data_IF_003982608857
#
_entry.id   IF_003982608857
#
_cell.length_a   1.000
_cell.length_b   1.000
_cell.length_c   1.000
_cell.angle_alpha   90.00
_cell.angle_beta   90.00
_cell.angle_gamma   90.00
#
_symmetry.space_group_name_H-M   'P 1'
#
loop_
_entity.id
_entity.type
_entity.pdbx_description
1 polymer ?
#
# COMPACT_ATOMS: atom_id res chain seq x y z
N UNK A 1 -14.21 14.43 6.29
CA UNK A 1 -12.85 13.95 6.65
C UNK A 1 -12.74 13.01 7.89
N UNK A 2 -12.10 11.89 7.56
CA UNK A 2 -12.01 11.02 8.93
C UNK A 2 -10.89 11.74 9.35
N UNK A 3 -10.41 11.31 11.00
CA UNK A 3 -10.07 11.90 11.90
C UNK A 3 -8.49 11.44 11.64
N UNK A 4 -7.54 12.02 12.35
CA UNK A 4 -5.84 11.33 12.33
C UNK A 4 -6.23 9.66 13.23
N UNK A 5 -7.24 9.78 14.38
CA UNK A 5 -7.30 8.47 15.27
C UNK A 5 -8.29 7.02 14.35
N UNK A 6 -9.25 7.92 13.57
CA UNK A 6 -9.73 6.99 12.80
C UNK A 6 -8.82 6.38 11.51
N UNK A 7 -7.84 7.27 11.22
CA UNK A 7 -7.16 6.46 9.73
C UNK A 7 -5.82 5.42 10.68
N UNK A 8 -5.42 5.95 11.86
CA UNK A 8 -4.67 4.93 12.87
C UNK A 8 -5.42 3.35 13.35
N UNK A 9 -6.59 3.61 13.78
CA UNK A 9 -7.17 2.69 13.57
C UNK A 9 -7.53 1.94 12.53
N UNK A 10 -7.98 2.51 11.42
CA UNK A 10 -8.10 1.61 9.88
C UNK A 10 -6.88 0.84 9.98
N UNK A 11 -5.85 1.98 9.64
CA UNK A 11 -4.45 1.15 9.62
C UNK A 11 -3.98 -0.25 10.33
N UNK A 12 -4.44 0.11 11.75
CA UNK A 12 -4.26 -1.67 12.36
C UNK A 12 -5.22 -1.98 12.10
N UNK A 13 -6.46 -2.40 11.98
CA UNK A 13 -6.94 -3.05 11.77
C UNK A 13 -7.17 -3.92 10.26
N UNK A 14 -6.69 -2.90 9.26
CA UNK A 14 -5.97 -3.54 8.13
C UNK A 14 -4.83 -4.56 7.99
N UNK A 15 -3.94 -4.17 8.83
CA UNK A 15 -3.01 -4.90 9.22
C UNK A 15 -3.18 -6.54 10.32
N UNK A 16 -3.84 -6.19 10.99
CA UNK A 16 -4.21 -7.32 11.88
C UNK A 16 -5.02 -8.28 10.95
N UNK A 17 -6.36 -7.52 10.24
CA UNK A 17 -6.89 -8.26 9.01
C UNK A 17 -5.72 -9.11 8.00
N UNK A 18 -4.93 -8.39 7.59
CA UNK A 18 -4.23 -8.95 6.51
C UNK A 18 -3.14 -10.27 7.34
N UNK A 19 -2.80 -10.28 8.62
CA UNK A 19 -1.89 -10.91 9.33
C UNK A 19 -2.59 -12.38 9.28
N UNK A 20 -4.13 -12.01 9.27
CA UNK A 20 -5.10 -13.51 9.88
C UNK A 20 -5.65 -14.09 8.56
N UNK A 21 -5.21 -13.23 7.35
CA UNK A 21 -5.60 -14.36 6.14
C UNK A 21 -4.62 -14.25 5.36
N UNK A 22 -2.88 -14.17 5.78
CA UNK A 22 -1.71 -14.14 5.47
C UNK A 22 -2.15 -15.13 4.22
N UNK A 23 -2.46 -16.35 4.86
CA UNK A 23 -1.83 -17.92 4.50
C UNK A 23 -2.90 -18.38 3.50
N UNK A 24 -4.53 -18.21 3.55
CA UNK A 24 -5.65 -18.58 3.05
C UNK A 24 -5.93 -17.90 1.95
N UNK A 25 -5.97 -16.59 2.05
CA UNK A 25 -6.20 -15.02 1.21
C UNK A 25 -5.27 -14.27 1.01
N UNK A 26 -4.32 -14.60 0.18
CA UNK A 26 -2.78 -14.03 0.16
C UNK A 26 -3.04 -12.60 -0.33
N UNK A 27 -3.90 -12.42 -1.88
CA UNK A 27 -4.01 -11.22 -2.52
C UNK A 27 -4.66 -10.07 -1.81
N UNK A 28 -5.99 -10.95 -0.44
CA UNK A 28 -6.49 -10.05 0.12
C UNK A 28 -5.60 -9.16 0.86
N UNK A 29 -4.54 -10.20 1.73
CA UNK A 29 -3.71 -9.90 2.84
C UNK A 29 -2.58 -8.78 2.10
N UNK A 30 -2.24 -9.00 0.98
CA UNK A 30 -1.26 -7.88 -0.15
C UNK A 30 -2.44 -6.37 -0.37
N UNK A 31 -3.17 -6.59 -0.44
CA UNK A 31 -4.72 -5.64 -0.62
C UNK A 31 -4.17 -4.85 0.83
N UNK A 32 -4.69 -5.33 1.62
CA UNK A 32 -5.26 -4.56 3.53
C UNK A 32 -3.48 -4.41 3.97
N UNK A 33 -2.25 -4.95 3.34
CA UNK A 33 -1.08 -3.95 3.71
C UNK A 33 -1.11 -2.86 2.82
N UNK A 34 -1.64 -2.46 1.28
CA UNK A 34 -1.53 -1.01 0.99
C UNK A 34 -2.36 -0.27 1.65
N UNK A 35 -4.07 -0.68 2.18
CA UNK A 35 -4.60 -0.24 2.33
C UNK A 35 -4.14 0.38 4.14
N UNK A 36 -3.61 -0.55 4.69
CA UNK A 36 -2.82 0.19 5.81
C UNK A 36 -2.23 0.94 5.82
N UNK A 37 -0.92 1.18 4.49
CA UNK A 37 0.17 1.92 4.24
C UNK A 37 -0.64 3.03 4.20
N UNK A 38 -1.80 3.27 3.40
CA UNK A 38 -2.45 4.56 2.58
C UNK A 38 -2.91 4.98 4.06
N UNK A 39 -3.65 4.44 5.07
CA UNK A 39 -4.14 4.72 6.15
C UNK A 39 -3.05 5.65 7.28
N UNK A 40 -2.02 4.73 7.19
CA UNK A 40 -0.69 5.83 8.32
C UNK A 40 -0.31 7.00 6.71
N UNK A 41 0.35 6.80 5.89
CA UNK A 41 0.36 8.27 5.00
C UNK A 41 -0.89 9.78 5.77
N UNK A 42 -2.39 9.39 5.15
CA UNK A 42 -3.55 10.02 5.81
C UNK A 42 -3.58 10.96 7.22
N UNK A 43 -2.76 9.63 8.20
CA UNK A 43 -3.08 9.76 9.33
C UNK A 43 -1.49 10.65 9.56
N UNK A 44 -0.83 10.55 8.91
CA UNK A 44 0.83 11.64 9.50
C UNK A 44 0.13 13.06 8.84
N UNK A 45 -0.64 13.49 7.69
CA UNK A 45 -0.80 14.17 6.73
C UNK A 45 -1.06 15.31 7.69
N UNK A 46 -2.55 14.69 8.55
CA UNK A 46 -3.47 14.92 9.63
C UNK A 46 -2.18 15.78 10.90
N UNK A 47 -1.50 15.10 11.32
CA UNK A 47 -0.43 15.65 11.88
C UNK A 47 0.53 16.65 11.82
N UNK A 48 0.75 16.37 10.59
CA UNK A 48 1.34 17.61 9.55
C UNK A 48 1.02 18.89 9.07
N UNK A 49 -1.03 18.62 9.40
CA UNK A 49 -1.44 19.46 9.08
C UNK A 49 -1.60 20.26 7.92
N UNK A 50 -1.41 19.29 6.60
CA UNK A 50 -0.95 19.44 5.28
C UNK A 50 -2.54 18.62 4.81
N UNK A 51 -3.01 19.89 4.25
CA UNK A 51 -4.29 19.67 3.49
C UNK A 51 -4.31 19.11 1.84
N UNK A 52 -4.37 17.57 1.91
CA UNK A 52 -3.81 16.65 0.52
C UNK A 52 -4.73 17.48 -0.79
N UNK A 53 -6.40 17.94 -0.43
CA UNK A 53 -6.95 18.50 -1.37
C UNK A 53 -6.41 19.44 -1.78
N UNK A 54 -6.44 20.72 -0.86
CA UNK A 54 -5.46 21.59 -1.21
C UNK A 54 -4.41 21.97 -2.09
N UNK A 55 -3.56 20.94 -1.19
CA UNK A 55 -2.07 20.80 -1.95
C UNK A 55 -1.54 20.27 -3.44
N UNK A 56 -2.78 19.17 -3.92
CA UNK A 56 -2.43 18.36 -4.65
C UNK A 56 -3.72 17.93 -6.00
N UNK A 57 -4.10 19.14 -5.75
CA UNK A 57 -5.23 19.67 -6.70
C UNK A 57 -4.64 19.14 -8.13
N UNK A 58 -3.87 18.94 -8.67
CA UNK A 58 -3.83 18.43 -10.07
C UNK A 58 -3.50 17.28 -10.25
N UNK A 59 -3.67 16.22 -9.14
CA UNK A 59 -3.29 14.48 -9.18
C UNK A 59 -4.66 13.77 -9.52
N UNK A 60 -4.65 13.19 -10.82
CA UNK A 60 -5.81 12.68 -11.10
C UNK A 60 -6.66 11.67 -10.92
N UNK A 61 -6.01 11.21 -9.34
CA UNK A 61 -6.91 10.64 -8.68
C UNK A 61 -6.56 11.01 -6.85
N UNK A 62 -7.25 10.19 -5.88
CA UNK A 62 -7.11 10.30 -4.66
C UNK A 62 -5.58 9.24 -4.28
N UNK A 63 -5.48 8.30 -4.41
CA UNK A 63 -4.17 7.72 -4.94
C UNK A 63 -3.05 8.13 -5.28
N UNK A 64 -3.15 9.31 -6.24
CA UNK A 64 -2.03 9.45 -7.08
C UNK A 64 -1.77 11.02 -5.88
N UNK A 65 -2.34 11.54 -5.79
CA UNK A 65 -2.43 12.30 -4.82
C UNK A 65 -1.53 12.04 -3.30
N UNK A 66 -2.20 11.10 -2.87
CA UNK A 66 -1.58 10.47 -1.59
C UNK A 66 0.05 10.32 -2.17
N UNK A 67 0.30 9.63 -3.42
CA UNK A 67 1.66 9.05 -3.70
C UNK A 67 2.13 10.27 -4.42
N UNK A 68 1.74 11.60 -4.53
CA UNK A 68 2.61 12.81 -4.79
C UNK A 68 3.32 13.21 -2.89
N UNK A 69 2.05 13.04 -2.10
CA UNK A 69 2.39 13.48 -0.74
C UNK A 69 3.88 12.58 -0.53
N UNK A 70 3.90 11.13 -0.39
CA UNK A 70 4.49 10.38 -0.07
C UNK A 70 5.83 10.44 -0.65
N UNK A 71 6.05 11.03 -2.45
CA UNK A 71 7.44 11.54 -2.70
C UNK A 71 7.80 12.73 -2.43
N UNK A 72 6.86 13.75 -1.57
CA UNK A 72 7.11 15.21 -1.17
C UNK A 72 7.96 14.72 0.30
N UNK A 73 7.25 14.02 1.05
CA UNK A 73 7.91 13.40 2.18
C UNK A 73 9.36 12.48 2.17
N UNK A 74 9.34 11.64 1.56
CA UNK A 74 10.68 10.79 0.78
C UNK A 74 11.74 11.98 0.54
N UNK A 75 11.33 12.65 -0.25
CA UNK A 75 12.48 13.94 -0.91
C UNK A 75 13.28 14.66 0.48
N UNK A 76 12.52 14.84 1.45
CA UNK A 76 13.04 15.03 2.95
C UNK A 76 13.49 14.54 3.58
N UNK A 77 13.39 13.01 3.91
CA UNK A 77 13.29 12.53 4.94
C UNK A 77 14.41 11.01 4.27
N UNK A 78 13.42 9.96 3.37
CA UNK A 78 13.87 8.93 3.42
C UNK A 78 13.60 8.48 1.83
N UNK A 79 14.33 8.36 0.63
CA UNK A 79 13.55 7.60 -0.58
C UNK A 79 13.25 6.23 -0.60
N UNK A 80 13.52 5.55 0.45
CA UNK A 80 13.06 4.13 1.00
C UNK A 80 11.26 4.45 0.98
N UNK A 81 10.96 5.22 1.91
CA UNK A 81 9.39 5.30 1.57
C UNK A 81 8.92 5.69 0.62
N UNK A 82 9.04 6.60 -0.37
CA UNK A 82 8.43 6.40 -1.65
C UNK A 82 8.82 4.96 -2.58
N UNK A 83 9.14 4.04 -2.36
CA UNK A 83 9.75 2.67 -2.93
C UNK A 83 9.19 1.71 -2.52
N UNK A 84 8.69 1.95 -0.81
CA UNK A 84 8.22 0.40 0.03
C UNK A 84 6.46 1.14 -0.61
N UNK A 85 6.51 2.53 -0.31
CA UNK A 85 4.83 2.65 -0.81
C UNK A 85 4.15 2.21 -1.95
N UNK A 86 5.11 2.70 -3.23
CA UNK A 86 4.66 2.50 -4.70
C UNK A 86 5.12 0.54 -4.98
N UNK A 87 6.00 -0.46 -4.26
CA UNK A 87 5.85 -1.20 -4.37
C UNK A 87 4.22 -1.81 -3.94
N UNK A 88 3.91 -1.13 -2.58
CA UNK A 88 2.70 -1.77 -1.98
C UNK A 88 1.35 -1.15 -2.75
N UNK A 89 1.29 -0.12 -3.54
CA UNK A 89 0.55 0.55 -4.60
C UNK A 89 0.43 -1.06 -5.54
N UNK A 90 1.34 -0.99 -6.32
CA UNK A 90 1.25 -1.92 -8.05
C UNK A 90 1.12 -3.12 -7.46
N UNK A 91 1.59 -3.76 -5.84
CA UNK A 91 1.41 -5.12 -5.91
C UNK A 91 -0.28 -5.47 -5.32
N UNK A 92 -0.59 -4.26 -4.63
CA UNK A 92 -2.33 -4.39 -4.63
C UNK A 92 -3.32 -4.08 -5.86
N UNK A 93 -2.23 -3.57 -6.95
CA UNK A 93 -3.23 -3.06 -8.35
C UNK A 93 -3.29 -4.68 -9.08
N UNK A 94 -2.16 -5.70 -8.80
CA UNK A 94 -1.54 -7.12 -9.27
C UNK A 94 -3.07 -7.96 -8.60
N UNK A 95 -3.05 -7.44 -6.90
CA UNK A 95 -3.77 -8.28 -6.53
C UNK A 95 -4.93 -8.00 -6.77
N UNK A 96 -5.52 -6.58 -7.06
CA UNK A 96 -7.36 -6.68 -7.22
C UNK A 96 -7.22 -7.08 -9.03
N UNK A 97 -6.74 -6.57 -9.81
CA UNK A 97 -6.87 -6.58 -11.71
C UNK A 97 -6.07 -7.78 -12.94
N UNK A 98 -4.95 -8.08 -11.55
CA UNK A 98 -4.16 -8.90 -12.35
C UNK A 98 -3.13 -8.11 -12.99
N UNK A 99 -3.00 -6.71 -13.18
CA UNK A 99 -2.57 -5.52 -14.12
C UNK A 99 -1.25 -5.35 -13.67
N UNK A 100 -0.27 -5.28 -14.43
CA UNK A 100 1.62 -5.12 -14.49
C UNK A 100 2.09 -6.23 -13.98
N UNK A 101 1.88 -7.40 -14.16
CA UNK A 101 2.32 -8.84 -14.25
C UNK A 101 3.41 -8.47 -15.80
N UNK A 102 4.85 -9.23 -14.86
CA UNK A 102 6.17 -8.78 -15.90
C UNK A 102 5.35 -9.66 -16.74
N UNK A 103 6.43 -9.21 -18.14
CA UNK A 103 5.84 -9.91 -19.33
C UNK A 103 7.21 -10.94 -18.91
N UNK A 104 6.70 -12.43 -19.41
CA UNK A 104 7.14 -13.74 -19.16
C UNK A 104 6.39 -14.68 -17.97
N UNK A 105 5.59 -14.35 -17.26
CA UNK A 105 4.24 -14.46 -16.53
C UNK A 105 3.60 -14.88 -17.96
N UNK A 106 3.18 -16.39 -18.45
CA UNK A 106 2.02 -16.10 -19.63
C UNK A 106 0.48 -15.52 -18.87
N UNK A 107 0.35 -14.88 -19.21
CA UNK A 107 -1.35 -14.26 -18.90
C UNK A 107 -2.25 -15.33 -19.86
N UNK A 108 -1.96 -16.22 -19.19
CA UNK A 108 -3.20 -17.78 -19.61
C UNK A 108 -4.08 -16.88 -18.68
N UNK A 109 -5.41 -17.31 -19.60
CA UNK A 109 -6.86 -17.15 -19.32
C UNK A 109 -6.66 -17.89 -18.15
N UNK A 110 -5.99 -19.05 -17.57
CA UNK A 110 -6.67 -19.93 -16.59
C UNK A 110 -6.00 -19.15 -15.13
N UNK A 111 -5.57 -18.32 -14.82
CA UNK A 111 -5.32 -17.73 -13.56
C UNK A 111 -5.88 -16.83 -12.60
N UNK A 112 -6.52 -16.71 -11.29
CA UNK A 112 -6.94 -15.52 -10.43
C UNK A 112 -5.84 -15.22 -9.69
N UNK A 113 -6.10 -13.65 -9.42
CA UNK A 113 -5.30 -13.31 -8.19
C UNK A 113 -4.90 -14.45 -7.23
N UNK A 114 -5.58 -14.88 -6.49
CA UNK A 114 -5.56 -15.94 -4.92
C UNK A 114 -4.77 -17.03 -5.76
N UNK A 115 -4.19 -17.38 -6.83
CA UNK A 115 -3.39 -18.66 -7.80
C UNK A 115 -2.48 -18.08 -7.65
N UNK A 116 -2.15 -16.53 -8.73
CA UNK A 116 -1.43 -16.14 -8.57
C UNK A 116 -0.11 -16.49 -7.27
N UNK A 117 -0.74 -15.40 -6.37
CA UNK A 117 0.33 -15.41 -4.93
C UNK A 117 0.23 -16.51 -4.13
N UNK A 118 -0.68 -17.41 -4.48
CA UNK A 118 -0.57 -19.12 -3.28
C UNK A 118 1.10 -19.94 -4.07
N UNK A 119 0.74 -19.65 -5.57
CA UNK A 119 1.62 -20.91 -6.27
C UNK A 119 3.02 -20.22 -6.93
N UNK A 120 2.91 -18.96 -6.94
CA UNK A 120 4.29 -18.40 -7.66
C UNK A 120 4.58 -17.03 -6.99
N UNK A 121 4.29 -16.48 -6.34
CA UNK A 121 4.57 -14.91 -5.56
C UNK A 121 4.34 -14.76 -3.90
N UNK A 122 4.26 -15.71 -3.59
CA UNK A 122 4.93 -16.14 -2.17
C UNK A 122 5.79 -15.16 -1.30
N UNK A 123 6.60 -14.92 -2.01
CA UNK A 123 7.69 -14.07 -1.57
C UNK A 123 6.91 -12.58 -1.67
N UNK A 124 6.39 -12.14 -2.52
CA UNK A 124 5.84 -10.75 -3.00
C UNK A 124 4.59 -10.46 -1.67
N UNK A 125 3.99 -11.40 -1.21
CA UNK A 125 3.05 -11.42 -0.15
C UNK A 125 4.00 -10.68 1.31
N UNK A 126 5.31 -11.61 1.63
CA UNK A 126 6.28 -11.24 2.09
C UNK A 126 6.88 -9.88 2.26
N UNK A 127 7.37 -9.84 1.07
CA UNK A 127 7.47 -7.89 0.29
C UNK A 127 6.53 -6.97 0.93
N UNK A 128 5.30 -7.80 0.85
CA UNK A 128 4.13 -6.37 1.02
C UNK A 128 4.51 -6.13 2.47
N UNK A 129 4.26 -7.56 3.49
CA UNK A 129 4.53 -7.63 4.92
C UNK A 129 5.75 -6.24 4.82
N UNK A 130 7.02 -6.41 4.65
CA UNK A 130 8.12 -6.14 4.97
C UNK A 130 8.17 -4.26 4.07
N UNK A 131 7.69 -3.71 3.23
CA UNK A 131 6.96 -2.93 3.17
C UNK A 131 6.36 -2.29 3.70
N UNK A 132 5.05 -2.63 4.11
CA UNK A 132 4.37 -2.12 4.95
C UNK A 132 5.49 -1.63 6.52
N UNK A 133 6.24 -2.24 7.34
CA UNK A 133 6.80 -1.90 8.18
C UNK A 133 7.76 -0.55 8.34
N UNK A 134 8.10 -0.54 6.60
CA UNK A 134 9.53 0.11 6.83
C UNK A 134 8.11 1.79 6.59
N UNK A 135 7.15 1.34 5.65
CA UNK A 135 6.08 2.67 5.93
C UNK A 135 5.89 3.15 7.69
N UNK A 136 5.63 2.39 8.27
CA UNK A 136 5.02 2.64 9.64
C UNK A 136 6.46 3.04 10.10
N UNK A 137 7.63 2.40 10.17
CA UNK A 137 8.76 2.96 10.62
C UNK A 137 9.28 4.57 10.38
N UNK A 138 9.27 4.54 9.22
CA UNK A 138 9.94 6.03 8.69
C UNK A 138 8.97 7.18 8.88
N UNK A 139 7.30 6.63 9.30
CA UNK A 139 6.40 7.81 9.65
C UNK A 139 6.13 8.04 11.32
N UNK A 140 6.29 7.04 11.89
CA UNK A 140 7.11 7.29 12.66
C UNK A 140 7.94 8.18 13.54
N UNK A 141 7.78 9.07 14.51
CA UNK A 141 9.27 9.69 14.60
C UNK A 141 9.33 8.75 16.27
#
# INVERSE_FOLDING_TARGET
>A
MPSEQSHREQAKNNEEAALSIRDTFPDWAVTMCFYSALHCIEAYAKVQKVDLEEKYQGSSSPHDRLFDYVRDIADRRDRSLEKAYKNLKNESQIARYLTGMKAGIKTSIKTNSRFHYTRYTKIDVDRSFDNLQIVKKLLNP
#
